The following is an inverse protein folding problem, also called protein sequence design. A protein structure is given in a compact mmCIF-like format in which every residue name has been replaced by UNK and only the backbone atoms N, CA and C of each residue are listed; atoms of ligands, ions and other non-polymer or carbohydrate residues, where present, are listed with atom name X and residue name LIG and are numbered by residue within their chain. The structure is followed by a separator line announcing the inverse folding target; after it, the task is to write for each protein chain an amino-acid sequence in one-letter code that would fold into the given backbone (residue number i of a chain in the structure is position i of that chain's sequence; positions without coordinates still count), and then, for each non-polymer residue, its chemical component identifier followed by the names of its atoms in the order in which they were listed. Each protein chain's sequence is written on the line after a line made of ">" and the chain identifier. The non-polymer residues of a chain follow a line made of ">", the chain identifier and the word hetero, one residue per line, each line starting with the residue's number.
data_IF_496672453023
#
_entry.id   IF_496672453023
#
_cell.length_a   1.000
_cell.length_b   1.000
_cell.length_c   1.000
_cell.angle_alpha   90.00
_cell.angle_beta   90.00
_cell.angle_gamma   90.00
#
_symmetry.space_group_name_H-M   'P 1'
#
loop_
_entity.id
_entity.type
_entity.pdbx_description
1 polymer ?
#
# COMPACT_ATOMS: atom_id res chain seq x y z
N UNK A 1 -6.87 -27.73 -4.28
CA UNK A 1 -5.98 -26.18 -3.93
C UNK A 1 -6.12 -24.87 -4.45
N UNK A 2 -6.40 -24.23 -4.41
CA UNK A 2 -6.37 -23.08 -5.63
C UNK A 2 -5.48 -22.55 -5.25
N UNK A 3 -4.01 -22.14 -6.32
CA UNK A 3 -3.07 -21.23 -6.28
C UNK A 3 -3.50 -19.58 -5.77
N UNK A 4 -3.09 -19.06 -4.51
CA UNK A 4 -2.98 -17.92 -4.21
C UNK A 4 -2.00 -17.23 -4.93
N UNK A 5 -2.36 -16.13 -5.68
CA UNK A 5 -1.22 -15.45 -6.93
C UNK A 5 -1.06 -13.89 -6.32
N UNK A 6 -0.30 -13.31 -6.18
CA UNK A 6 0.35 -12.30 -5.50
C UNK A 6 1.11 -11.35 -6.14
N UNK A 7 0.82 -9.93 -6.15
CA UNK A 7 1.64 -8.84 -6.50
C UNK A 7 2.21 -8.06 -6.10
N UNK A 8 3.02 -7.45 -6.09
CA UNK A 8 4.27 -6.40 -4.99
C UNK A 8 3.98 -5.40 -5.62
N UNK A 9 3.29 -4.33 -5.32
CA UNK A 9 2.91 -2.76 -5.41
C UNK A 9 3.57 -1.57 -4.54
N UNK A 10 4.23 -0.71 -5.48
CA UNK A 10 4.23 0.47 -4.85
C UNK A 10 3.32 2.17 -4.95
N UNK A 11 2.80 2.90 -4.76
CA UNK A 11 2.27 3.69 -4.80
C UNK A 11 2.67 4.84 -5.11
N UNK A 12 2.40 6.13 -5.54
CA UNK A 12 2.79 6.91 -5.70
C UNK A 12 3.68 7.83 -4.40
N UNK A 13 2.04 7.64 -3.54
CA UNK A 13 2.81 8.17 -2.04
C UNK A 13 3.72 7.84 -1.20
N UNK A 14 4.23 6.77 -2.01
CA UNK A 14 5.83 5.67 -1.20
C UNK A 14 6.86 7.13 -1.65
N UNK A 15 6.98 7.82 -2.93
CA UNK A 15 7.85 8.58 -3.74
C UNK A 15 8.89 9.52 -2.49
N UNK A 16 8.79 9.71 -1.75
CA UNK A 16 9.35 10.82 -0.76
C UNK A 16 8.69 12.14 -1.65
N UNK A 17 8.01 12.45 -1.89
CA UNK A 17 7.35 13.55 -2.50
C UNK A 17 7.45 15.12 -2.07
N UNK A 18 7.85 16.49 -2.40
CA UNK A 18 7.48 17.67 -2.29
C UNK A 18 6.01 17.58 -1.31
N UNK A 19 6.06 18.25 -0.37
CA UNK A 19 4.74 17.92 0.97
C UNK A 19 3.39 18.29 -0.34
N UNK A 20 3.41 19.28 -0.76
CA UNK A 20 2.14 19.85 -1.69
C UNK A 20 1.63 19.00 -2.59
N UNK A 21 2.52 18.34 -3.00
CA UNK A 21 1.92 17.24 -4.14
C UNK A 21 1.63 15.86 -3.41
N UNK A 22 2.49 15.39 -1.94
CA UNK A 22 2.42 14.31 -1.01
C UNK A 22 0.96 14.29 -0.33
N UNK A 23 0.45 15.81 -0.20
CA UNK A 23 -1.15 15.69 0.27
C UNK A 23 -2.18 15.43 -0.72
N UNK A 24 -2.17 15.43 -2.22
CA UNK A 24 -3.23 15.14 -2.81
C UNK A 24 -3.13 13.67 -2.76
N UNK A 25 -2.16 13.03 -2.39
CA UNK A 25 -2.16 11.40 -2.61
C UNK A 25 -2.30 10.97 -1.30
N UNK A 26 -2.50 11.78 -0.16
CA UNK A 26 -2.56 11.30 1.46
C UNK A 26 -3.77 9.84 1.41
N UNK A 27 -4.69 10.30 1.00
CA UNK A 27 -5.94 9.35 0.80
C UNK A 27 -6.59 8.50 -0.25
N UNK A 28 -5.04 8.40 -1.01
CA UNK A 28 -5.80 7.79 -2.43
C UNK A 28 -5.25 6.07 -2.27
N UNK A 29 -4.21 5.79 -1.62
CA UNK A 29 -3.28 4.52 -1.59
C UNK A 29 -4.43 3.43 -1.69
N UNK A 30 -4.93 3.24 -0.99
CA UNK A 30 -5.77 1.70 -0.99
C UNK A 30 -7.01 1.83 -2.10
N UNK A 31 -7.50 2.88 -2.31
CA UNK A 31 -8.10 3.21 -3.44
C UNK A 31 -7.34 2.98 -4.71
N UNK A 32 -6.65 3.31 -5.32
CA UNK A 32 -5.60 3.00 -6.56
C UNK A 32 -5.61 1.57 -6.63
N UNK A 33 -4.66 0.87 -5.67
CA UNK A 33 -4.00 -0.56 -5.29
C UNK A 33 -5.54 -1.27 -5.21
N UNK A 34 -6.48 -0.99 -4.46
CA UNK A 34 -7.60 -1.87 -4.55
C UNK A 34 -8.36 -2.55 -6.58
N UNK A 35 -8.61 -0.80 -6.53
CA UNK A 35 -8.86 -1.20 -8.50
C UNK A 35 -8.02 -1.62 -9.19
N UNK A 36 -6.53 -2.38 -8.97
CA UNK A 36 -5.81 -2.91 -9.61
C UNK A 36 -5.93 -4.27 -9.09
N UNK A 37 -6.44 -4.89 -7.73
CA UNK A 37 -6.74 -5.90 -7.10
C UNK A 37 -8.08 -6.37 -7.82
N UNK A 38 -9.00 -5.57 -8.06
CA UNK A 38 -10.16 -5.91 -8.80
C UNK A 38 -10.03 -6.26 -10.54
N UNK A 39 -9.08 -5.44 -10.97
CA UNK A 39 -9.15 -5.74 -11.66
C UNK A 39 -8.29 -6.76 -12.35
N UNK A 40 -7.19 -7.39 -11.88
CA UNK A 40 -6.46 -8.56 -12.20
C UNK A 40 -6.72 -9.82 -11.23
N UNK A 41 -8.03 -9.79 -10.42
CA UNK A 41 -7.93 -10.93 -9.47
C UNK A 41 -6.37 -11.11 -8.66
N UNK A 42 -5.72 -10.38 -8.22
CA UNK A 42 -4.32 -10.58 -7.18
C UNK A 42 -4.37 -10.00 -6.10
N UNK A 43 -4.10 -10.77 -5.10
CA UNK A 43 -3.38 -10.31 -4.07
C UNK A 43 -2.52 -8.82 -3.94
N UNK A 44 -2.67 -7.89 -3.41
CA UNK A 44 -1.07 -6.90 -3.15
C UNK A 44 -0.91 -7.14 -2.04
N UNK A 45 0.58 -6.64 -1.96
CA UNK A 45 1.21 -6.33 -1.02
C UNK A 45 2.03 -4.92 -0.98
N UNK A 46 1.99 -4.52 -0.59
CA UNK A 46 2.82 -3.40 -0.69
C UNK A 46 3.93 -3.06 0.24
N UNK A 47 5.29 -2.68 0.14
CA UNK A 47 6.37 -2.03 1.32
C UNK A 47 6.54 -0.79 0.85
N UNK A 48 5.92 0.19 1.70
CA UNK A 48 6.00 1.76 1.69
C UNK A 48 6.87 2.42 2.69
N UNK A 49 7.61 3.24 2.25
CA UNK A 49 8.59 3.71 3.21
C UNK A 49 7.60 5.05 3.85
N UNK A 50 7.73 5.57 4.89
CA UNK A 50 6.68 6.62 5.24
C UNK A 50 8.24 7.80 6.45
N UNK A 51 7.56 8.73 6.58
CA UNK A 51 8.62 9.53 7.03
C UNK A 51 9.33 10.87 5.91
N UNK A 52 10.03 11.61 6.65
CA UNK A 52 10.28 13.01 6.15
C UNK A 52 11.86 13.19 5.74
N UNK A 53 12.27 13.69 4.73
CA UNK A 53 13.47 14.32 4.52
C UNK A 53 13.50 15.42 3.37
N UNK A 54 14.67 16.54 3.82
CA UNK A 54 14.86 17.83 2.94
C UNK A 54 13.68 18.21 2.35
N UNK A 55 12.70 18.47 3.50
CA UNK A 55 10.87 18.87 2.58
C UNK A 55 10.47 17.89 2.20
N UNK A 56 10.66 16.75 1.94
CA UNK A 56 10.10 16.00 1.17
C UNK A 56 8.98 14.84 2.36
N UNK A 57 8.05 14.05 1.75
CA UNK A 57 7.33 13.19 2.36
C UNK A 57 6.94 11.93 2.22
N UNK A 58 6.69 11.05 2.86
CA UNK A 58 5.97 9.69 2.13
C UNK A 58 5.14 9.08 3.34
N UNK A 59 4.04 9.03 2.62
CA UNK A 59 2.84 8.83 4.36
C UNK A 59 2.85 7.58 4.26
N UNK A 60 3.34 6.41 3.85
CA UNK A 60 3.14 4.91 3.80
C UNK A 60 1.32 4.68 2.86
N UNK A 61 1.04 3.81 3.88
CA UNK A 61 1.28 2.82 4.84
C UNK A 61 1.17 1.53 4.36
N UNK A 62 2.39 0.62 4.45
CA UNK A 62 2.43 -0.91 4.01
C UNK A 62 1.25 -1.33 4.30
N UNK A 63 0.54 -2.29 3.15
CA UNK A 63 -0.57 -2.42 3.31
C UNK A 63 -1.13 -4.42 2.67
N UNK A 64 -1.90 -5.08 2.93
CA UNK A 64 -2.17 -6.27 2.03
C UNK A 64 -3.57 -6.16 2.05
N UNK A 65 -3.83 -6.03 0.59
CA UNK A 65 -5.05 -6.05 0.21
C UNK A 65 -5.65 -7.54 -1.01
N UNK A 66 -6.24 -8.20 -0.61
CA UNK A 66 -7.49 -8.86 -0.92
C UNK A 66 -7.71 -8.74 -2.69
N UNK A 67 -8.02 -10.04 -3.52
CA UNK A 67 -8.36 -9.77 -5.11
C UNK A 67 -9.91 -9.04 -5.04
N UNK A 68 -10.65 -8.66 -3.85
CA UNK A 68 -11.73 -7.44 -4.04
C UNK A 68 -11.14 -5.89 -4.21
N UNK A 69 -10.34 -6.15 -4.07
CA UNK A 69 -9.50 -4.65 -3.36
C UNK A 69 -9.97 -4.08 -1.97
N UNK A 70 -10.19 -5.30 -1.20
CA UNK A 70 -10.55 -4.33 0.32
C UNK A 70 -8.95 -4.82 1.19
N UNK A 71 -9.05 -3.59 1.76
CA UNK A 71 -7.41 -4.30 2.99
C UNK A 71 -8.01 -4.77 4.28
N UNK A 72 -7.09 -5.69 4.12
CA UNK A 72 -7.06 -6.97 5.14
C UNK A 72 -6.40 -6.76 6.11
N UNK A 73 -5.18 -6.44 5.99
CA UNK A 73 -4.37 -5.61 6.89
C UNK A 73 -3.66 -4.12 6.63
N UNK A 74 -2.79 -3.55 7.66
CA UNK A 74 -2.09 -2.25 7.24
C UNK A 74 -1.56 -1.68 8.47
N UNK A 75 -0.21 -1.34 8.20
CA UNK A 75 0.16 -0.05 9.30
C UNK A 75 -0.40 0.96 9.58
N UNK A 76 0.18 1.77 10.70
CA UNK A 76 -0.35 3.02 10.88
C UNK A 76 0.13 4.18 10.01
N UNK A 77 -0.47 4.81 9.66
CA UNK A 77 0.05 5.52 8.56
C UNK A 77 0.79 6.77 8.98
N UNK A 78 1.91 7.04 8.26
CA UNK A 78 2.72 8.21 9.33
C UNK A 78 3.96 7.49 10.64
N UNK A 79 3.27 5.84 10.70
CA UNK A 79 4.75 5.02 11.32
C UNK A 79 5.22 4.00 10.83
N UNK A 80 6.66 3.89 11.30
CA UNK A 80 7.33 2.56 10.80
C UNK A 80 6.98 1.18 11.27
N UNK A 81 7.23 -0.14 10.36
CA UNK A 81 6.89 -0.93 11.45
C UNK A 81 6.58 -2.34 10.15
N UNK A 82 6.42 -3.45 10.75
CA UNK A 82 6.84 -4.92 10.25
C UNK A 82 5.32 -5.04 10.39
N UNK A 83 5.02 -5.93 9.08
CA UNK A 83 3.51 -6.66 9.29
C UNK A 83 3.67 -7.70 8.31
N UNK A 84 3.79 -8.64 9.01
CA UNK A 84 3.57 -10.31 9.43
C UNK A 84 1.83 -10.44 8.63
N UNK A 85 1.61 -11.37 7.57
CA UNK A 85 0.64 -11.62 7.16
C UNK A 85 0.58 -12.98 6.57
N UNK A 86 -0.50 -13.99 6.88
CA UNK A 86 -0.31 -15.51 6.28
C UNK A 86 -1.74 -15.55 5.35
N UNK A 87 -1.34 -16.10 4.49
CA UNK A 87 -2.41 -16.43 3.48
C UNK A 87 -3.15 -17.88 3.80
N UNK A 88 -3.90 -18.26 3.54
CA UNK A 88 -4.66 -19.10 4.13
C UNK A 88 -4.84 -19.67 2.35
N UNK A 89 -4.12 -21.13 1.99
CA UNK A 89 -4.45 -21.86 0.87
C UNK A 89 -6.22 -22.84 0.16
#
# INVERSE_FOLDING_TARGET
>A
MKSTRIAAAQTLSNNMMPRDKAEIFRERHNSVRGERCRETGLWLISSDVTGERDGRIAWGPTAVLNPEGQVVAQLPLEEPGLLVFDFLA
#
